data_IF_807719192295
#
_entry.id   IF_807719192295
#
_cell.length_a   1.000
_cell.length_b   1.000
_cell.length_c   1.000
_cell.angle_alpha   90.00
_cell.angle_beta   90.00
_cell.angle_gamma   90.00
#
_symmetry.space_group_name_H-M   'P 1'
#
loop_
_entity.id
_entity.type
_entity.pdbx_description
1 polymer ?
#
# COMPACT_ATOMS: atom_id res chain seq x y z
N UNK A 1 5.15 14.98 -2.97
CA UNK A 1 5.39 13.54 -3.34
C UNK A 1 5.29 12.93 -2.00
N UNK A 2 5.04 11.10 -1.68
CA UNK A 2 4.74 10.63 -0.76
C UNK A 2 6.48 10.51 0.17
N UNK A 3 6.65 10.31 1.22
CA UNK A 3 7.49 9.57 1.94
C UNK A 3 7.53 8.26 1.66
N UNK A 4 8.52 7.53 1.51
CA UNK A 4 8.88 5.91 1.40
C UNK A 4 8.84 5.97 3.08
N UNK A 5 7.53 4.69 2.86
CA UNK A 5 6.92 3.86 4.34
C UNK A 5 7.95 3.20 4.55
N UNK A 6 8.54 3.27 5.94
CA UNK A 6 9.04 1.87 6.58
C UNK A 6 8.49 0.41 6.89
N UNK A 7 8.63 -0.27 6.01
CA UNK A 7 8.04 -1.79 6.18
C UNK A 7 8.37 -2.82 6.88
N UNK A 8 7.64 -3.31 8.06
CA UNK A 8 7.91 -3.71 9.31
C UNK A 8 7.31 -5.50 8.31
N UNK A 9 7.94 -6.34 8.33
CA UNK A 9 7.76 -7.64 8.10
C UNK A 9 6.68 -8.37 9.88
N UNK A 10 5.67 -8.69 9.65
CA UNK A 10 4.74 -9.45 10.49
C UNK A 10 4.60 -10.81 10.44
N UNK A 11 5.40 -11.50 11.85
CA UNK A 11 4.84 -12.66 11.83
C UNK A 11 3.88 -13.17 12.86
N UNK A 12 2.93 -14.33 13.04
CA UNK A 12 2.24 -14.70 13.59
C UNK A 12 2.65 -14.69 15.36
N UNK A 13 3.92 -14.90 15.83
CA UNK A 13 4.10 -14.71 16.86
C UNK A 13 4.08 -13.26 17.33
N UNK A 14 3.93 -12.14 16.49
CA UNK A 14 3.76 -11.05 16.90
C UNK A 14 2.83 -10.38 16.90
N UNK A 15 1.32 -11.39 16.45
CA UNK A 15 0.13 -10.93 15.97
C UNK A 15 -0.67 -10.16 17.39
N UNK A 16 -0.13 -10.36 18.47
CA UNK A 16 -1.21 -9.81 19.40
C UNK A 16 -0.06 -8.71 20.07
N UNK A 17 0.89 -8.24 19.83
CA UNK A 17 1.43 -7.27 19.90
C UNK A 17 1.12 -5.57 19.39
N UNK A 18 0.35 -6.03 18.22
CA UNK A 18 -0.31 -4.96 17.60
C UNK A 18 -1.86 -4.70 17.96
N UNK A 19 -2.12 -2.89 17.86
CA UNK A 19 -3.48 -3.00 18.41
C UNK A 19 -4.31 -2.33 17.14
N UNK A 20 -4.95 -2.68 16.27
CA UNK A 20 -5.87 -3.94 16.87
C UNK A 20 -4.61 -5.17 16.31
N UNK A 21 -5.23 -6.38 17.21
CA UNK A 21 -4.57 -7.78 16.98
C UNK A 21 -4.75 -7.88 15.27
N UNK A 22 -3.50 -8.33 15.00
CA UNK A 22 -3.23 -9.36 13.23
C UNK A 22 -4.10 -10.39 13.40
N UNK A 23 -4.78 -10.87 12.43
CA UNK A 23 -5.29 -12.22 11.96
C UNK A 23 -4.78 -12.90 10.46
N UNK A 24 -5.18 -14.09 10.35
CA UNK A 24 -4.79 -14.88 9.48
C UNK A 24 -5.36 -13.98 7.80
N UNK A 25 -5.74 -13.00 7.30
CA UNK A 25 -6.56 -11.95 6.80
C UNK A 25 -6.20 -10.98 6.65
N UNK A 26 -5.52 -10.23 7.97
CA UNK A 26 -4.94 -8.88 7.98
C UNK A 26 -3.88 -9.26 6.92
N UNK A 27 -3.71 -8.24 6.19
CA UNK A 27 -2.48 -7.66 4.75
C UNK A 27 -1.55 -6.92 5.22
N UNK A 28 -2.10 -6.36 5.44
CA UNK A 28 -1.47 -4.56 5.52
C UNK A 28 -2.30 -3.82 6.61
N UNK A 29 -1.09 -3.35 7.70
CA UNK A 29 -1.82 -1.94 8.77
C UNK A 29 -0.76 -0.90 8.54
N UNK A 30 -1.45 0.08 8.75
CA UNK A 30 -0.65 1.64 8.66
C UNK A 30 -0.88 2.10 9.89
N UNK A 31 0.69 2.49 10.66
CA UNK A 31 0.07 3.87 11.51
C UNK A 31 1.03 5.00 11.04
N UNK A 32 0.22 6.00 11.67
CA UNK A 32 0.71 7.37 11.71
C UNK A 32 1.85 7.13 12.54
N UNK A 33 3.21 7.88 11.54
CA UNK A 33 4.37 7.70 12.58
C UNK A 33 5.12 9.40 12.62
N UNK A 34 4.43 10.31 12.45
CA UNK A 34 4.21 11.71 12.55
C UNK A 34 4.41 12.42 11.37
N UNK A 35 4.82 13.64 11.05
CA UNK A 35 5.30 14.36 10.26
C UNK A 35 6.60 14.62 9.95
N UNK A 36 7.07 14.81 8.73
CA UNK A 36 7.73 15.03 8.14
C UNK A 36 8.08 16.27 7.17
N UNK A 37 8.72 17.05 7.43
CA UNK A 37 9.45 18.77 6.53
C UNK A 37 10.12 17.93 5.22
N UNK A 38 9.28 18.26 4.45
CA UNK A 38 9.71 17.97 3.15
C UNK A 38 10.74 19.38 3.15
N UNK A 39 12.26 19.17 3.25
CA UNK A 39 12.96 19.81 2.78
C UNK A 39 14.37 19.86 4.40
N UNK A 40 15.51 18.53 3.62
CA UNK A 40 16.63 18.82 4.33
C UNK A 40 17.57 19.77 3.63
N UNK A 41 16.71 20.56 2.59
CA UNK A 41 17.84 22.16 2.36
C UNK A 41 16.82 23.32 2.45
N UNK A 42 17.38 24.02 2.74
CA UNK A 42 17.52 25.51 3.43
C UNK A 42 16.78 25.93 1.89
N UNK A 43 15.08 25.74 1.45
CA UNK A 43 15.09 26.66 0.85
C UNK A 43 14.36 28.38 1.25
N UNK A 44 14.91 29.29 0.83
CA UNK A 44 14.73 30.83 1.31
C UNK A 44 13.95 31.30 0.47
N UNK A 45 12.78 30.65 0.29
CA UNK A 45 12.03 31.05 -0.74
C UNK A 45 10.54 30.80 -0.23
N UNK A 46 10.43 31.81 0.98
CA UNK A 46 8.60 31.97 2.01
C UNK A 46 7.99 31.32 1.76
N UNK A 47 7.91 29.96 1.39
CA UNK A 47 6.79 28.64 1.20
C UNK A 47 7.00 28.22 1.98
N UNK A 48 5.74 27.97 3.36
CA UNK A 48 5.90 27.24 4.34
C UNK A 48 6.31 25.56 4.13
N UNK A 49 7.11 24.74 4.80
CA UNK A 49 7.98 23.54 4.98
C UNK A 49 6.44 22.80 4.44
N UNK A 50 6.23 22.14 3.08
CA UNK A 50 4.72 20.87 3.17
C UNK A 50 5.29 19.77 4.01
N UNK A 51 4.53 20.09 5.31
CA UNK A 51 4.43 18.87 6.32
C UNK A 51 3.95 17.56 5.27
N UNK A 52 4.57 16.33 5.23
CA UNK A 52 4.08 15.26 4.92
C UNK A 52 3.93 14.40 5.98
N UNK A 53 3.01 13.28 5.82
CA UNK A 53 2.75 12.31 6.93
C UNK A 53 3.58 11.47 6.67
N UNK A 54 3.93 10.75 8.07
CA UNK A 54 5.23 9.41 7.73
C UNK A 54 3.79 8.20 7.84
N UNK A 55 4.18 7.13 7.25
CA UNK A 55 3.36 6.17 8.20
C UNK A 55 4.36 4.79 7.67
N UNK A 56 4.25 4.07 9.07
CA UNK A 56 4.76 3.13 9.16
C UNK A 56 3.84 1.85 8.26
N UNK A 57 4.39 0.73 7.63
CA UNK A 57 3.42 -0.21 7.16
C UNK A 57 4.08 -1.62 7.38
N UNK A 58 2.95 -2.32 8.26
CA UNK A 58 2.73 -4.05 8.80
C UNK A 58 2.28 -4.90 7.96
N UNK A 59 3.17 -5.71 7.49
CA UNK A 59 2.82 -6.78 6.28
C UNK A 59 2.68 -7.79 7.10
N UNK A 60 1.51 -8.29 7.18
CA UNK A 60 1.27 -10.02 7.52
C UNK A 60 1.63 -10.75 6.62
N UNK A 61 3.39 -11.56 6.78
CA UNK A 61 3.85 -12.84 6.34
C UNK A 61 2.92 -13.86 6.48
N UNK A 62 2.32 -14.16 7.24
CA UNK A 62 1.41 -14.83 7.32
C UNK A 62 0.05 -15.27 7.18
N UNK A 63 -0.11 -14.09 5.91
CA UNK A 63 -1.39 -14.01 5.48
C UNK A 63 -1.66 -15.42 5.04
N UNK A 64 -2.79 -16.16 4.92
CA UNK A 64 -3.36 -16.93 4.76
C UNK A 64 -3.61 -17.16 2.76
N UNK A 65 -3.56 -16.06 2.49
CA UNK A 65 -3.53 -16.39 0.57
C UNK A 65 -2.12 -16.16 0.25
N UNK A 66 -1.23 -15.48 0.54
CA UNK A 66 0.35 -15.69 0.59
C UNK A 66 0.93 -16.70 0.90
N UNK A 67 0.53 -17.88 2.30
CA UNK A 67 0.99 -19.13 2.21
C UNK A 67 0.13 -19.88 1.34
N UNK A 68 -1.19 -19.49 0.70
CA UNK A 68 -1.65 -20.59 -0.30
C UNK A 68 -0.70 -20.40 -1.97
N UNK A 69 -0.35 -19.23 -2.15
CA UNK A 69 -0.10 -19.38 -3.37
C UNK A 69 2.09 -19.32 -3.17
N UNK A 70 2.34 -19.48 -1.47
CA UNK A 70 3.71 -20.14 -1.25
C UNK A 70 4.22 -21.79 -1.62
N UNK A 71 2.80 -22.14 -1.38
CA UNK A 71 2.57 -24.01 -1.38
C UNK A 71 2.60 -24.44 -2.72
N UNK A 72 1.12 -23.16 -3.16
CA UNK A 72 1.09 -23.68 -4.85
C UNK A 72 1.99 -23.77 -6.27
N UNK A 73 2.82 -22.91 -5.81
CA UNK A 73 4.06 -22.73 -7.12
C UNK A 73 4.89 -23.34 -6.84
N UNK A 74 5.52 -23.66 -8.11
CA UNK A 74 7.32 -23.89 -7.86
C UNK A 74 8.55 -22.55 -8.01
N UNK A 75 7.86 -21.55 -7.77
CA UNK A 75 7.87 -20.08 -8.01
C UNK A 75 9.07 -19.94 -6.52
N UNK A 76 9.87 -19.02 -7.00
CA UNK A 76 11.04 -18.65 -6.03
C UNK A 76 10.28 -17.89 -4.48
N UNK A 77 10.20 -18.72 -3.31
CA UNK A 77 9.28 -17.93 -2.24
C UNK A 77 9.54 -16.70 -2.21
N UNK A 78 11.04 -16.15 -1.89
CA UNK A 78 11.75 -14.57 -2.02
C UNK A 78 10.60 -14.02 -2.93
N UNK A 79 10.48 -14.38 -4.22
CA UNK A 79 10.00 -13.62 -5.19
C UNK A 79 8.21 -13.16 -4.74
N UNK A 80 7.71 -14.12 -4.60
CA UNK A 80 6.38 -14.23 -4.22
C UNK A 80 6.32 -13.69 -2.69
N UNK A 81 7.28 -14.03 -2.19
CA UNK A 81 6.74 -12.53 -0.66
C UNK A 81 7.27 -10.86 -1.24
N UNK A 82 8.36 -11.02 -1.72
CA UNK A 82 8.70 -9.33 -2.51
C UNK A 82 7.58 -8.93 -3.50
N UNK A 83 6.86 -9.74 -3.86
CA UNK A 83 5.45 -9.08 -5.42
C UNK A 83 4.58 -8.87 -3.62
N UNK A 84 4.25 -9.87 -2.70
CA UNK A 84 3.33 -9.66 -1.72
C UNK A 84 3.47 -8.09 -1.16
N UNK A 85 4.70 -8.23 -0.60
CA UNK A 85 4.75 -6.93 0.48
C UNK A 85 4.58 -5.65 -0.98
N UNK A 86 5.43 -5.57 -1.62
CA UNK A 86 5.49 -4.60 -2.93
C UNK A 86 3.80 -4.02 -3.50
N UNK A 87 3.46 -4.94 -3.83
CA UNK A 87 2.46 -4.99 -4.02
C UNK A 87 1.60 -4.08 -3.07
N UNK A 88 1.36 -4.80 -1.75
CA UNK A 88 0.22 -4.15 -0.91
C UNK A 88 0.48 -2.89 -0.48
N UNK A 89 2.21 -2.67 -0.17
CA UNK A 89 2.72 -1.18 0.14
C UNK A 89 2.55 -0.31 -1.06
N UNK A 90 2.35 -0.61 -2.56
CA UNK A 90 1.69 0.23 -3.68
C UNK A 90 0.38 0.75 -3.00
N UNK A 91 -0.86 -0.13 -2.86
CA UNK A 91 -1.79 -0.41 -2.67
C UNK A 91 -2.42 0.57 -1.30
N UNK A 92 -1.47 0.26 -0.24
CA UNK A 92 -1.62 1.32 0.76
C UNK A 92 -1.17 2.89 0.48
N UNK A 93 -0.15 2.77 -0.20
CA UNK A 93 0.43 4.39 -0.77
C UNK A 93 -0.81 4.82 -1.46
N UNK A 94 -1.29 4.40 -2.75
CA UNK A 94 -2.60 4.79 -3.24
C UNK A 94 -3.35 5.58 -2.50
N UNK A 95 -4.07 4.77 -1.85
CA UNK A 95 -4.98 4.65 -0.65
C UNK A 95 -4.64 6.39 -0.15
N UNK A 96 -3.42 6.36 0.63
CA UNK A 96 -3.12 7.32 1.10
C UNK A 96 -3.05 8.12 1.02
N UNK A 97 -2.44 8.45 -0.56
CA UNK A 97 -2.55 9.86 -1.82
C UNK A 97 -4.08 9.96 -2.03
N UNK A 98 -4.68 9.38 -1.94
CA UNK A 98 -6.51 9.54 -2.01
C UNK A 98 -7.35 10.19 -0.59
N UNK A 99 -6.66 9.82 -0.09
CA UNK A 99 -6.97 10.50 0.85
C UNK A 99 -6.94 11.69 1.70
N UNK A 100 -5.28 12.00 1.20
CA UNK A 100 -4.60 13.51 0.94
C UNK A 100 -5.34 14.24 -0.07
N UNK A 101 -5.52 14.12 -0.97
CA UNK A 101 -6.09 14.46 -2.06
C UNK A 101 -7.01 15.23 -1.62
N UNK A 102 -8.63 14.52 -1.11
CA UNK A 102 -9.78 14.22 -0.82
C UNK A 102 -9.82 15.68 0.73
N UNK A 103 -8.84 14.85 1.39
CA UNK A 103 -8.65 16.32 2.51
C UNK A 103 -8.25 17.53 2.18
N UNK A 104 -7.49 18.09 1.01
CA UNK A 104 -7.03 19.52 0.01
C UNK A 104 -8.29 19.72 -0.44
N UNK A 105 -9.15 19.09 -1.30
CA UNK A 105 -10.62 19.79 -1.73
C UNK A 105 -11.86 19.76 -0.98
N UNK A 106 -11.71 19.54 0.28
CA UNK A 106 -12.65 20.08 1.16
C UNK A 106 -12.41 21.51 1.88
N UNK A 107 -10.97 21.67 2.47
CA UNK A 107 -10.36 22.60 3.05
C UNK A 107 -10.63 24.15 1.63
N UNK A 108 -10.49 23.62 -0.17
CA UNK A 108 -10.55 25.00 -0.34
C UNK A 108 -12.15 25.27 -1.14
N UNK A 109 -12.87 24.25 -0.18
CA UNK A 109 -14.28 24.86 -0.61
C UNK A 109 -15.08 25.66 0.45
N UNK A 110 -14.31 25.99 1.72
CA UNK A 110 -14.93 26.06 2.70
C UNK A 110 -14.81 27.74 3.73
N UNK A 111 -14.14 28.55 2.45
CA UNK A 111 -14.19 30.28 2.43
C UNK A 111 -15.32 30.61 2.81
N UNK A 112 -16.47 30.11 3.52
CA UNK A 112 -18.08 30.71 4.29
C UNK A 112 -18.38 29.91 5.24
N UNK A 113 -18.19 29.34 6.16
CA UNK A 113 -19.06 28.78 7.14
C UNK A 113 -17.92 28.65 8.61
N UNK A 114 -18.55 29.20 9.51
CA UNK A 114 -18.16 29.39 11.09
C UNK A 114 -18.59 28.36 11.65
N UNK A 115 -17.81 27.38 11.98
CA UNK A 115 -17.88 26.53 13.43
C UNK A 115 -18.41 25.42 13.49
N UNK A 116 -17.48 24.42 14.12
CA UNK A 116 -17.86 23.08 14.09
C UNK A 116 -17.39 22.18 13.04
N UNK A 117 -16.31 21.50 12.60
CA UNK A 117 -15.10 20.50 12.50
C UNK A 117 -15.79 19.15 12.79
N UNK A 118 -17.16 18.89 12.40
CA UNK A 118 -18.04 17.34 13.14
C UNK A 118 -16.45 16.79 13.15
N UNK A 119 -16.34 16.26 13.42
CA UNK A 119 -15.15 14.72 13.51
C UNK A 119 -16.22 13.81 12.34
N UNK A 120 -15.16 14.23 11.15
CA UNK A 120 -16.29 13.02 10.14
C UNK A 120 -16.25 11.89 10.46
N UNK A 121 -17.35 11.31 10.78
CA UNK A 121 -17.60 9.96 11.08
C UNK A 121 -17.14 8.81 10.17
N UNK A 122 -16.82 8.87 9.69
CA UNK A 122 -15.62 7.89 8.32
C UNK A 122 -14.83 7.06 9.14
N UNK A 123 -14.79 5.88 8.45
CA UNK A 123 -13.55 5.35 9.36
C UNK A 123 -12.01 5.77 8.43
N UNK A 124 -11.41 5.99 9.58
CA UNK A 124 -9.94 6.41 9.79
C UNK A 124 -9.17 5.79 8.31
N UNK A 125 -8.09 6.67 8.16
CA UNK A 125 -7.22 5.85 6.75
C UNK A 125 -6.75 5.28 6.75
N UNK A 126 -6.29 4.32 8.16
CA UNK A 126 -5.88 3.29 8.74
C UNK A 126 -6.60 1.67 8.60
N UNK A 127 -8.14 2.26 9.02
CA UNK A 127 -9.00 1.27 8.71
C UNK A 127 -9.51 0.98 7.31
N UNK A 128 -9.38 1.88 6.54
CA UNK A 128 -9.60 1.70 5.29
C UNK A 128 -8.57 1.00 4.47
N UNK A 129 -7.54 1.36 4.83
CA UNK A 129 -6.19 0.47 4.50
C UNK A 129 -6.36 -0.78 4.69
N UNK A 130 -6.65 -0.97 5.61
CA UNK A 130 -6.53 -2.65 6.50
C UNK A 130 -7.56 -3.38 5.77
N UNK A 131 -9.04 -2.47 5.58
CA UNK A 131 -10.34 -3.20 4.71
C UNK A 131 -9.99 -3.56 3.32
N UNK A 132 -9.63 -2.53 2.90
CA UNK A 132 -8.76 -2.56 1.27
C UNK A 132 -7.68 -3.76 0.93
N UNK A 133 -6.93 -3.70 1.67
CA UNK A 133 -5.88 -4.72 1.51
C UNK A 133 -5.85 -6.10 2.28
N UNK A 134 -6.94 -6.32 3.11
CA UNK A 134 -7.30 -7.56 3.36
C UNK A 134 -8.41 -8.34 2.17
N UNK A 135 -9.40 -7.45 2.03
CA UNK A 135 -9.83 -7.92 0.25
C UNK A 135 -8.84 -7.94 -0.94
N UNK A 136 -8.10 -7.34 -0.96
CA UNK A 136 -7.13 -7.69 -2.07
C UNK A 136 -6.03 -8.39 -2.16
N UNK A 137 -5.27 -9.00 -0.87
CA UNK A 137 -4.50 -9.86 -0.61
C UNK A 137 -5.07 -11.46 -1.21
N UNK A 138 -6.58 -12.03 -1.31
CA UNK A 138 -6.56 -13.01 -2.59
C UNK A 138 -6.47 -12.60 -3.73
N UNK A 139 -6.18 -11.85 -4.20
CA UNK A 139 -6.21 -11.61 -5.95
C UNK A 139 -5.10 -11.17 -6.29
N UNK A 140 -4.21 -10.23 -5.04
CA UNK A 140 -2.86 -9.84 -5.59
C UNK A 140 -2.02 -10.27 -6.35
N UNK A 141 -1.73 -11.73 -6.15
CA UNK A 141 -0.28 -12.94 -6.31
C UNK A 141 -1.54 -13.49 -7.77
N UNK A 142 -2.41 -14.12 -7.60
CA UNK A 142 -3.16 -14.23 -8.70
C UNK A 142 -2.56 -13.51 -10.44
N UNK A 143 -3.60 -12.42 -10.03
CA UNK A 143 -3.41 -10.84 -10.59
C UNK A 143 -1.89 -10.78 -11.05
N UNK A 144 -0.71 -10.34 -10.42
CA UNK A 144 0.64 -10.30 -10.52
C UNK A 144 1.39 -11.89 -11.79
N UNK A 145 0.21 -12.82 -11.07
CA UNK A 145 1.23 -14.07 -12.15
C UNK A 145 0.52 -14.48 -13.63
N UNK A 146 -0.75 -14.02 -13.38
CA UNK A 146 -1.37 -14.07 -14.85
C UNK A 146 -0.83 -12.83 -16.12
N UNK A 147 -0.59 -11.33 -15.52
CA UNK A 147 -0.01 -10.36 -16.16
C UNK A 147 1.31 -10.69 -16.14
N UNK A 148 1.94 -11.50 -15.76
CA UNK A 148 3.29 -12.16 -15.93
C UNK A 148 3.57 -13.16 -16.72
N UNK A 149 2.87 -13.91 -17.29
CA UNK A 149 2.63 -14.78 -18.15
C UNK A 149 1.97 -14.45 -19.40
N UNK A 150 1.36 -13.14 -19.44
CA UNK A 150 0.55 -12.98 -20.70
C UNK A 150 2.08 -12.14 -21.40
N UNK A 151 3.06 -11.21 -20.62
CA UNK A 151 4.27 -10.84 -21.13
C UNK A 151 5.42 -11.49 -21.95
N UNK A 152 5.15 -12.90 -21.42
CA UNK A 152 6.26 -14.30 -21.98
C UNK A 152 5.58 -14.56 -23.16
N UNK A 153 4.06 -14.39 -23.33
CA UNK A 153 3.12 -15.53 -24.49
C UNK A 153 3.51 -14.32 -25.63
N UNK A 154 3.18 -12.95 -25.40
CA UNK A 154 3.20 -11.85 -26.34
C UNK A 154 4.63 -11.72 -26.79
N UNK A 155 5.86 -11.76 -26.29
CA UNK A 155 7.28 -11.88 -26.60
C UNK A 155 7.34 -13.16 -27.77
N UNK A 156 7.12 -14.38 -27.31
CA UNK A 156 7.14 -15.91 -28.05
C UNK A 156 6.53 -15.53 -29.46
N UNK A 157 5.04 -15.00 -29.13
CA UNK A 157 4.30 -14.69 -30.55
C UNK A 157 5.22 -14.08 -31.55
N UNK A 158 5.82 -12.67 -31.45
CA UNK A 158 6.61 -12.10 -31.68
C UNK A 158 7.50 -12.69 -32.23
N UNK A 159 8.38 -13.52 -31.57
CA UNK A 159 9.31 -14.20 -32.32
C UNK A 159 9.65 -15.05 -33.36
N UNK A 160 8.15 -16.10 -32.85
CA UNK A 160 7.79 -16.69 -33.91
C UNK A 160 7.28 -15.98 -35.44
N UNK A 161 6.70 -14.92 -35.37
CA UNK A 161 6.25 -14.12 -36.35
C UNK A 161 7.58 -13.61 -37.62
N UNK A 162 8.45 -13.62 -36.90
CA UNK A 162 10.21 -12.88 -37.23
C UNK A 162 10.66 -13.89 -38.26
N UNK A 163 10.30 -15.24 -37.80
CA UNK A 163 10.89 -16.41 -38.57
C UNK A 163 10.79 -16.61 -39.89
N UNK A 164 9.62 -15.86 -40.80
CA UNK A 164 8.89 -16.70 -41.48
C UNK A 164 9.34 -15.19 -42.79
N UNK A 165 10.54 -14.66 -43.22
CA UNK A 165 11.18 -14.36 -44.32
C UNK A 165 12.26 -15.04 -45.33
#
# INVERSE_FOLDING_TARGET
GIALPNITRVFSNDWENHTPHFDKFTALRIKHAGTASADGENNSNGNSPEERDVYDFYINMDNVYLGTELKATKKDADVIRARFIYGMVLLGLALLQEDRQSKTKEVTSEEGSDGKREEASGPNIEDKVDQFCRAASAVLLPLIDSLGDLEVQEAVAMTASGEAT
#
